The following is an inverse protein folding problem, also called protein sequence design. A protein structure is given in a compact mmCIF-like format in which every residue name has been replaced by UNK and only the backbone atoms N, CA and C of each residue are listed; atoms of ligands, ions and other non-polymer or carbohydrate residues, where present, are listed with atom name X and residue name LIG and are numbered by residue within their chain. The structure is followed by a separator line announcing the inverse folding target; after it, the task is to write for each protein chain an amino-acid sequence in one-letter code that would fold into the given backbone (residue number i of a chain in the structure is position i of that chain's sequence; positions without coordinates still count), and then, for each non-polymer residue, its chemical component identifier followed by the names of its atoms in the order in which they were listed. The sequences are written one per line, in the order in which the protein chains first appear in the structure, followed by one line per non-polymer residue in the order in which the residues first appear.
data_IF_293372092066
#
_entry.id   IF_293372092066
#
_cell.length_a   1.000
_cell.length_b   1.000
_cell.length_c   1.000
_cell.angle_alpha   90.00
_cell.angle_beta   90.00
_cell.angle_gamma   90.00
#
_symmetry.space_group_name_H-M   'P 1'
#
loop_
_entity.id
_entity.type
_entity.pdbx_description
1 polymer ?
#
# COMPACT_ATOMS: atom_id res chain seq x y z
N UNK A 1 -10.24 5.61 14.58
CA UNK A 1 -10.00 4.08 14.58
C UNK A 1 -8.37 3.71 14.11
N UNK A 2 -7.86 4.21 15.05
CA UNK A 2 -6.11 4.34 14.44
C UNK A 2 -5.46 3.52 15.48
N UNK A 3 -6.28 2.76 16.51
CA UNK A 3 -5.27 2.08 17.19
C UNK A 3 -4.53 0.56 16.99
N UNK A 4 -5.40 0.21 16.01
CA UNK A 4 -5.37 -1.39 15.20
C UNK A 4 -3.63 -1.54 14.50
N UNK A 5 -2.99 -0.69 14.18
CA UNK A 5 -1.46 -0.79 13.42
C UNK A 5 -0.33 -0.33 14.34
N UNK A 6 -1.10 0.33 15.97
CA UNK A 6 -0.06 0.61 16.56
C UNK A 6 0.10 -1.10 18.00
N UNK A 7 -1.14 -1.41 17.72
CA UNK A 7 -0.82 -2.77 18.77
C UNK A 7 -0.07 -3.57 18.66
N UNK A 8 0.35 -3.90 17.04
CA UNK A 8 1.17 -4.87 17.01
C UNK A 8 0.69 -6.47 16.78
N UNK A 9 -0.67 -6.40 16.27
CA UNK A 9 -1.75 -7.29 16.67
C UNK A 9 -1.67 -8.56 15.21
N UNK A 10 -1.43 -7.61 14.20
CA UNK A 10 -1.24 -8.85 13.11
C UNK A 10 0.43 -9.49 13.27
N UNK A 11 0.56 -10.78 13.27
CA UNK A 11 1.64 -11.27 12.30
C UNK A 11 1.48 -11.20 11.00
N UNK A 12 1.80 -10.02 10.62
CA UNK A 12 1.89 -9.85 9.25
C UNK A 12 3.25 -8.81 9.08
N UNK A 13 4.16 -8.58 7.94
CA UNK A 13 4.93 -7.43 7.50
C UNK A 13 4.18 -6.36 6.88
N UNK A 14 4.12 -5.57 6.35
CA UNK A 14 3.92 -4.28 5.68
C UNK A 14 4.56 -4.34 4.47
N UNK A 15 4.30 -4.07 3.45
CA UNK A 15 4.71 -3.89 2.20
C UNK A 15 4.48 -1.75 2.04
N UNK A 16 5.70 -1.24 1.73
CA UNK A 16 5.99 0.19 1.85
C UNK A 16 6.66 0.45 0.18
N UNK A 17 6.23 1.78 -0.21
CA UNK A 17 6.39 1.95 -1.37
C UNK A 17 8.19 2.23 -1.11
N UNK A 18 8.77 2.81 -2.59
CA UNK A 18 10.50 3.71 -2.30
C UNK A 18 10.58 4.75 -1.83
N UNK A 19 9.50 5.15 -0.86
CA UNK A 19 9.87 6.15 -0.26
C UNK A 19 9.83 6.02 1.02
N UNK A 20 9.75 4.84 1.41
CA UNK A 20 10.15 4.29 3.14
C UNK A 20 11.45 3.68 2.82
N UNK A 21 11.68 3.70 4.33
CA UNK A 21 12.99 2.88 4.58
C UNK A 21 12.37 2.05 4.45
N UNK A 22 13.17 1.04 4.53
CA UNK A 22 12.94 -0.71 4.56
C UNK A 22 13.27 -0.83 6.37
N UNK A 23 12.41 -1.39 6.69
CA UNK A 23 12.23 -1.53 8.52
C UNK A 23 11.74 -3.01 8.46
N UNK A 24 12.05 -3.66 9.68
CA UNK A 24 11.84 -4.76 10.29
C UNK A 24 10.39 -5.61 9.97
N UNK A 25 9.94 -4.11 9.94
CA UNK A 25 8.03 -4.33 9.81
C UNK A 25 7.24 -3.93 8.64
N UNK A 26 8.04 -3.23 7.78
CA UNK A 26 8.60 -2.39 6.84
C UNK A 26 8.48 -3.08 5.62
N UNK A 27 8.67 -3.57 4.36
CA UNK A 27 9.47 -4.47 3.60
C UNK A 27 9.23 -3.25 2.22
N UNK A 28 10.12 -2.55 1.59
CA UNK A 28 10.38 -1.93 0.47
C UNK A 28 11.03 -2.82 -0.54
N UNK A 29 10.76 -2.54 -2.01
CA UNK A 29 11.30 -3.42 -3.02
C UNK A 29 12.99 -2.94 -2.76
N UNK A 30 13.85 -3.97 -3.55
CA UNK A 30 15.05 -3.89 -3.37
C UNK A 30 15.22 -2.67 -4.89
N UNK A 31 15.94 -1.87 -4.48
CA UNK A 31 16.05 -0.19 -5.21
C UNK A 31 17.07 -0.84 -6.68
N UNK A 32 17.91 -1.93 -6.96
CA UNK A 32 18.79 -2.11 -7.84
C UNK A 32 18.44 -3.59 -7.66
N UNK A 33 17.77 -4.73 -8.01
CA UNK A 33 17.11 -5.74 -7.76
C UNK A 33 18.49 -6.89 -9.28
N UNK A 34 19.18 -7.66 -8.51
CA UNK A 34 20.16 -8.76 -8.66
C UNK A 34 19.05 -9.60 -9.40
N UNK A 35 19.41 -10.15 -10.98
CA UNK A 35 18.53 -11.12 -11.29
C UNK A 35 18.24 -12.68 -10.77
N UNK A 36 17.27 -13.03 -10.65
CA UNK A 36 16.69 -13.90 -9.89
C UNK A 36 15.32 -13.48 -8.64
N UNK A 37 16.33 -14.18 -7.63
CA UNK A 37 14.56 -13.89 -6.19
C UNK A 37 14.50 -12.65 -5.95
N UNK A 38 15.49 -11.87 -5.87
CA UNK A 38 15.24 -9.97 -6.46
C UNK A 38 14.36 -9.21 -6.70
N UNK A 39 14.65 -9.94 -8.03
CA UNK A 39 13.73 -9.53 -9.39
C UNK A 39 12.08 -10.42 -9.00
N UNK A 40 12.11 -11.51 -8.71
CA UNK A 40 11.07 -12.25 -8.27
C UNK A 40 10.33 -11.34 -6.96
N UNK A 41 11.14 -10.99 -6.06
CA UNK A 41 10.22 -10.10 -5.34
C UNK A 41 9.82 -9.22 -5.09
N UNK A 42 10.92 -8.50 -6.08
CA UNK A 42 10.29 -7.10 -6.33
C UNK A 42 8.86 -7.10 -7.60
N UNK A 43 8.69 -8.38 -8.51
CA UNK A 43 7.72 -8.37 -9.35
C UNK A 43 6.27 -8.86 -8.15
N UNK A 44 6.27 -9.84 -7.32
CA UNK A 44 5.26 -9.68 -6.29
C UNK A 44 5.02 -8.92 -5.77
N UNK A 45 6.06 -7.92 -5.01
CA UNK A 45 5.64 -6.47 -4.40
C UNK A 45 4.71 -5.67 -4.64
N UNK A 46 5.35 -5.40 -6.57
CA UNK A 46 4.67 -4.57 -7.37
C UNK A 46 3.34 -5.40 -7.71
N UNK A 47 2.81 -6.09 -7.88
CA UNK A 47 1.78 -7.08 -7.95
C UNK A 47 0.66 -6.85 -6.61
N UNK A 48 1.01 -7.04 -5.38
CA UNK A 48 0.10 -6.64 -4.10
C UNK A 48 -0.07 -5.18 -4.16
N UNK A 49 0.96 -4.49 -4.50
CA UNK A 49 1.21 -3.18 -4.62
C UNK A 49 0.07 -2.42 -5.21
N UNK A 50 -0.43 -3.00 -6.98
CA UNK A 50 -0.79 -3.02 -7.78
C UNK A 50 -2.82 -3.05 -7.24
N UNK A 51 -2.71 -4.27 -6.34
CA UNK A 51 -4.09 -4.00 -5.79
C UNK A 51 -4.48 -3.23 -5.27
N UNK A 52 -3.81 -2.60 -4.53
CA UNK A 52 -3.92 -1.67 -3.26
C UNK A 52 -4.66 -0.21 -4.07
N UNK A 53 -3.16 -0.10 -5.03
CA UNK A 53 -3.59 1.29 -5.54
C UNK A 53 -4.75 1.13 -6.33
N UNK A 54 -5.12 0.17 -6.88
CA UNK A 54 -6.06 -0.23 -7.67
C UNK A 54 -7.43 -0.03 -6.97
N UNK A 55 -7.59 -0.19 -5.43
CA UNK A 55 -8.55 -0.41 -4.65
C UNK A 55 -8.74 1.49 -4.39
N UNK A 56 -7.96 2.00 -4.00
CA UNK A 56 -7.79 3.61 -3.75
C UNK A 56 -7.98 4.45 -4.94
N UNK A 57 -7.59 3.88 -5.96
CA UNK A 57 -7.99 4.92 -7.38
C UNK A 57 -9.86 4.76 -7.46
N UNK A 58 -10.50 3.08 -7.36
CA UNK A 58 -11.55 3.36 -7.31
C UNK A 58 -12.33 3.92 -6.43
N UNK A 59 -11.81 3.78 -5.32
CA UNK A 59 -12.65 4.93 -3.95
C UNK A 59 -12.73 6.26 -4.67
N UNK A 60 -11.39 6.62 -5.24
CA UNK A 60 -11.25 7.80 -5.49
C UNK A 60 -12.19 8.56 -6.50
N UNK A 61 -12.20 7.31 -7.49
CA UNK A 61 -13.50 7.52 -8.67
C UNK A 61 -14.56 7.77 -8.41
N UNK A 62 -14.54 6.43 -7.30
CA UNK A 62 -16.70 6.70 -6.97
C UNK A 62 -17.15 7.68 -5.98
N UNK A 63 -16.37 8.00 -4.75
CA UNK A 63 -16.19 9.18 -4.02
C UNK A 63 -15.47 10.06 -3.99
N UNK A 64 -15.60 10.92 -5.07
CA UNK A 64 -14.92 12.47 -5.04
C UNK A 64 -14.54 13.30 -3.88
N UNK A 65 -15.17 13.56 -3.09
CA UNK A 65 -14.62 13.57 -1.57
C UNK A 65 -13.39 13.43 -1.31
N UNK A 66 -13.15 11.97 -1.59
CA UNK A 66 -11.76 11.58 -1.01
C UNK A 66 -10.72 11.98 -2.11
N UNK A 67 -10.38 12.58 -3.34
CA UNK A 67 -9.78 13.76 -4.44
C UNK A 67 -8.72 14.99 -3.58
N UNK A 68 -9.60 15.72 -2.41
CA UNK A 68 -9.25 16.88 -1.80
C UNK A 68 -10.04 16.92 -0.54
N UNK A 69 -9.27 16.09 0.25
CA UNK A 69 -10.03 15.99 1.27
C UNK A 69 -9.22 17.02 2.46
N UNK A 70 -9.96 18.14 2.88
CA UNK A 70 -9.54 19.61 3.84
C UNK A 70 -10.19 19.43 5.05
N UNK A 71 -9.79 18.01 5.88
CA UNK A 71 -10.24 18.08 7.19
C UNK A 71 -9.10 17.40 7.75
N UNK A 72 -9.45 17.81 9.29
CA UNK A 72 -8.54 16.95 10.22
C UNK A 72 -8.21 15.27 9.76
N UNK A 73 -6.96 14.90 10.02
CA UNK A 73 -6.85 13.30 9.92
C UNK A 73 -7.94 13.00 10.64
N UNK A 74 -8.25 12.76 12.27
CA UNK A 74 -9.09 11.95 12.52
C UNK A 74 -10.53 11.78 11.77
N UNK A 75 -10.64 13.24 11.20
CA UNK A 75 -12.47 13.11 10.49
C UNK A 75 -11.92 12.39 8.79
N UNK A 76 -10.73 12.53 8.08
CA UNK A 76 -10.56 11.93 7.10
C UNK A 76 -10.72 10.64 7.19
N UNK A 77 -9.59 9.68 8.77
CA UNK A 77 -10.21 8.36 9.04
C UNK A 77 -11.39 8.27 8.64
N UNK A 78 -12.79 8.71 9.38
CA UNK A 78 -14.14 8.31 9.31
C UNK A 78 -14.52 8.52 8.40
N UNK A 79 -14.31 9.52 7.34
CA UNK A 79 -14.91 9.30 5.90
C UNK A 79 -14.49 8.35 5.15
N UNK A 80 -13.31 8.18 5.29
CA UNK A 80 -12.67 6.84 4.44
C UNK A 80 -13.02 5.69 4.81
N UNK A 81 -13.34 5.07 5.74
CA UNK A 81 -14.04 4.04 6.78
C UNK A 81 -15.60 3.81 5.81
N UNK A 82 -16.13 5.38 6.22
CA UNK A 82 -17.72 5.81 5.46
C UNK A 82 -17.29 4.80 3.85
N UNK A 83 -16.39 5.31 3.34
CA UNK A 83 -16.48 5.11 1.61
C UNK A 83 -16.28 4.26 1.31
N UNK A 84 -15.20 3.39 2.57
CA UNK A 84 -14.85 1.90 1.74
C UNK A 84 -16.27 1.14 2.36
N UNK A 85 -17.14 1.19 3.32
CA UNK A 85 -18.33 0.66 4.04
C UNK A 85 -18.88 0.94 2.76
N UNK A 86 -19.23 1.72 2.23
CA UNK A 86 -20.54 2.22 1.00
C UNK A 86 -19.91 1.46 -0.22
N UNK A 87 -18.30 1.28 -0.44
CA UNK A 87 -17.88 0.72 -1.61
C UNK A 87 -18.39 -1.09 -1.58
N UNK A 88 -17.81 -1.38 -0.34
CA UNK A 88 -18.50 -3.17 0.31
C UNK A 88 -19.56 -3.12 -0.29
N UNK A 89 -20.86 -2.25 0.03
CA UNK A 89 -22.30 -2.80 -0.34
C UNK A 89 -22.46 -2.57 -1.44
N UNK A 90 -21.78 -1.69 -2.42
CA UNK A 90 -22.01 -1.27 -4.13
C UNK A 90 -21.15 -2.68 -4.51
N UNK A 91 -20.49 -3.32 -3.72
CA UNK A 91 -19.85 -4.17 -4.58
C UNK A 91 -21.01 -5.82 -4.43
N UNK A 92 -21.60 -6.06 -3.36
CA UNK A 92 -21.90 -6.88 -3.06
C UNK A 92 -23.42 -6.87 -3.76
N UNK A 93 -24.03 -5.41 -4.07
CA UNK A 93 -24.88 -5.09 -5.04
C UNK A 93 -25.01 -5.50 -6.67
N UNK A 94 -23.14 -5.40 -7.16
CA UNK A 94 -23.28 -5.75 -8.38
C UNK A 94 -22.91 -4.53 -9.29
N UNK A 95 -23.26 -3.09 -8.60
CA UNK A 95 -23.01 -2.04 -9.24
C UNK A 95 -21.80 -1.59 -10.15
N UNK A 96 -22.13 -1.47 -11.46
CA UNK A 96 -21.25 -0.84 -11.85
C UNK A 96 -19.93 -0.31 -11.76
N UNK A 97 -18.55 -0.19 -11.63
CA UNK A 97 -17.11 0.34 -11.12
C UNK A 97 -17.11 2.07 -11.95
N UNK A 98 -16.96 2.67 -11.57
CA UNK A 98 -16.41 3.57 -12.15
C UNK A 98 -15.20 3.95 -13.21
N UNK A 99 -15.26 4.47 -13.93
CA UNK A 99 -13.92 4.09 -15.18
C UNK A 99 -12.79 5.08 -14.24
N UNK A 100 -11.63 3.64 -13.89
CA UNK A 100 -10.18 4.63 -13.51
C UNK A 100 -9.61 5.28 -14.20
N UNK A 101 -9.36 6.64 -13.89
CA UNK A 101 -8.38 7.32 -14.34
C UNK A 101 -7.20 6.92 -13.71
N UNK A 102 -6.50 6.50 -15.13
CA UNK A 102 -5.20 6.37 -13.80
C UNK A 102 -4.46 8.06 -13.88
N UNK A 103 -4.44 8.66 -12.09
CA UNK A 103 -3.78 9.67 -12.16
C UNK A 103 -1.85 9.48 -12.20
N UNK A 104 -1.47 9.87 -12.63
CA UNK A 104 -0.36 9.38 -13.12
C UNK A 104 0.91 9.57 -11.81
N UNK A 105 1.68 8.30 -11.13
CA UNK A 105 1.59 8.20 -10.29
C UNK A 105 2.89 9.22 -9.67
N UNK A 106 2.12 9.76 -8.25
CA UNK A 106 2.75 10.58 -7.64
C UNK A 106 4.48 10.59 -7.77
N UNK A 107 5.63 11.36 -7.96
CA UNK A 107 6.54 10.78 -8.27
C UNK A 107 7.17 10.36 -7.08
N UNK A 108 7.50 9.07 -6.73
CA UNK A 108 8.14 8.67 -5.39
C UNK A 108 9.26 9.91 -4.77
N UNK A 109 9.30 10.40 -4.20
CA UNK A 109 10.33 10.75 -3.28
C UNK A 109 11.38 10.44 -2.80
N UNK A 110 12.42 10.75 -2.85
CA UNK A 110 14.17 10.60 -2.27
C UNK A 110 13.95 9.29 -1.34
N UNK A 111 15.16 8.36 -1.99
CA UNK A 111 15.36 7.32 -1.08
C UNK A 111 15.76 7.25 0.00
N UNK A 112 14.78 6.95 1.29
CA UNK A 112 15.32 6.90 2.51
C UNK A 112 16.28 5.88 2.79
N UNK A 113 17.90 5.79 3.70
CA UNK A 113 18.63 4.64 4.27
C UNK A 113 17.66 3.88 5.31
N UNK A 114 17.53 2.72 4.60
CA UNK A 114 16.97 1.60 5.10
C UNK A 114 17.83 1.10 6.29
N UNK A 115 17.36 0.61 7.48
CA UNK A 115 18.14 -0.08 8.51
C UNK A 115 18.59 -1.15 8.67
N UNK A 116 19.84 -1.95 8.86
CA UNK A 116 20.03 -3.02 8.76
C UNK A 116 19.38 -4.38 9.05
N UNK A 117 18.30 -4.07 9.88
CA UNK A 117 17.64 -5.09 10.54
C UNK A 117 16.39 -5.49 9.55
N UNK A 118 15.86 -4.19 8.86
CA UNK A 118 15.15 -4.15 7.87
C UNK A 118 15.98 -5.19 6.30
N UNK A 119 17.05 -4.55 6.34
CA UNK A 119 17.35 -4.85 5.16
C UNK A 119 17.51 -6.98 5.33
N UNK A 120 17.90 -7.25 6.66
CA UNK A 120 18.04 -8.85 6.94
C UNK A 120 17.02 -9.61 6.86
N UNK A 121 15.70 -9.16 7.40
CA UNK A 121 14.16 -9.59 7.22
C UNK A 121 14.14 -9.63 5.45
N UNK A 122 14.24 -8.35 4.84
CA UNK A 122 13.85 -8.92 3.24
C UNK A 122 14.81 -10.03 3.03
N UNK A 123 15.69 -9.77 3.14
CA UNK A 123 17.25 -11.04 2.42
C UNK A 123 16.23 -11.94 2.54
N UNK A 124 16.25 -12.71 4.23
CA UNK A 124 15.89 -13.71 4.19
C UNK A 124 14.66 -14.53 3.88
N UNK A 125 13.22 -13.13 3.49
CA UNK A 125 11.88 -13.69 2.82
C UNK A 125 12.45 -14.38 1.16
N UNK A 126 13.24 -12.96 1.03
CA UNK A 126 13.41 -13.55 -0.42
C UNK A 126 14.36 -14.53 -0.92
N UNK A 127 15.61 -14.80 -0.35
CA UNK A 127 15.78 -16.03 -0.39
C UNK A 127 15.36 -17.22 -0.43
N UNK A 128 13.94 -17.27 0.89
CA UNK A 128 13.45 -18.34 1.17
C UNK A 128 12.09 -18.33 0.04
N UNK A 129 11.50 -17.73 -0.01
CA UNK A 129 10.14 -17.36 -0.66
C UNK A 129 10.12 -17.21 -2.61
N UNK A 130 11.07 -16.97 -2.82
CA UNK A 130 11.42 -16.51 -3.91
C UNK A 130 12.73 -16.58 -5.07
#
# INVERSE_FOLDING_TARGET
MLPLYITGESDGLLLGDRGYPCQPRLLTPYPDPEPGPQQNFNRAHSRTRARVEMTIGLLKARFQCLRHLKVTPERACDIIVACVVLQNIATIRGEQHPALQIDDPDEDPVHLPAMQDGRAVRDTICTNHF
#
